data_IF_104541691198
#
_entry.id   IF_104541691198
#
_cell.length_a   1.000
_cell.length_b   1.000
_cell.length_c   1.000
_cell.angle_alpha   90.00
_cell.angle_beta   90.00
_cell.angle_gamma   90.00
#
_symmetry.space_group_name_H-M   'P 1'
#
loop_
_entity.id
_entity.type
_entity.pdbx_description
1 polymer ?
#
# COMPACT_ATOMS: atom_id res chain seq x y z
N UNK A 1 8.08 22.83 6.00
CA UNK A 1 6.80 21.92 6.30
C UNK A 1 6.59 21.08 4.83
N UNK A 2 6.58 19.89 4.64
CA UNK A 2 6.41 19.00 3.26
C UNK A 2 5.51 19.16 2.94
N UNK A 3 4.92 19.56 1.71
CA UNK A 3 3.84 19.32 0.90
C UNK A 3 2.76 18.17 1.30
N UNK A 4 2.05 18.48 1.39
CA UNK A 4 0.68 17.27 1.58
C UNK A 4 -0.13 17.55 0.36
N UNK A 5 -0.66 16.69 -0.38
CA UNK A 5 -1.39 16.84 -1.48
C UNK A 5 -2.80 17.07 -0.75
N UNK A 6 -3.85 17.68 -1.54
CA UNK A 6 -5.33 17.78 -1.11
C UNK A 6 -6.17 16.80 -1.00
N UNK A 7 -5.96 15.94 -2.41
CA UNK A 7 -6.68 14.55 -2.54
C UNK A 7 -6.19 13.36 -3.09
N UNK A 8 -6.05 12.03 -2.56
CA UNK A 8 -5.31 10.98 -3.12
C UNK A 8 -5.42 11.04 -4.78
N UNK A 9 -6.15 11.65 -5.51
CA UNK A 9 -6.21 11.76 -6.66
C UNK A 9 -5.10 13.37 -7.21
N UNK A 10 -4.38 13.55 -6.42
CA UNK A 10 -3.52 15.22 -6.87
C UNK A 10 -1.80 13.68 -6.98
N UNK A 11 -2.22 12.77 -6.49
CA UNK A 11 -0.93 11.87 -6.32
C UNK A 11 -0.38 11.11 -7.49
N UNK A 12 0.22 11.02 -7.84
CA UNK A 12 0.89 9.64 -8.85
C UNK A 12 2.11 8.77 -8.13
N UNK A 13 2.23 7.63 -9.04
CA UNK A 13 3.94 6.65 -8.56
C UNK A 13 3.90 6.04 -10.39
N UNK A 14 5.47 5.82 -10.25
CA UNK A 14 5.72 5.35 -11.38
C UNK A 14 5.92 3.69 -11.13
N UNK A 15 5.06 3.13 -12.12
CA UNK A 15 4.84 1.63 -12.39
C UNK A 15 6.08 0.74 -12.50
N UNK A 16 6.01 -0.72 -12.01
CA UNK A 16 7.43 -0.92 -11.99
C UNK A 16 8.23 -0.81 -13.87
N UNK A 17 7.32 -1.11 -14.51
CA UNK A 17 7.94 -0.84 -16.13
C UNK A 17 8.47 0.66 -16.25
N UNK A 18 7.76 2.03 -15.57
CA UNK A 18 9.33 3.04 -15.30
C UNK A 18 7.46 4.08 -15.87
N UNK A 19 6.61 3.55 -16.47
CA UNK A 19 5.23 4.04 -16.56
C UNK A 19 4.79 5.17 -15.50
N UNK A 20 4.36 6.46 -15.59
CA UNK A 20 3.47 7.17 -14.73
C UNK A 20 1.98 6.57 -14.50
N UNK A 21 1.82 6.20 -13.41
CA UNK A 21 0.38 5.76 -12.65
C UNK A 21 -0.29 7.28 -12.15
N UNK A 22 -1.08 8.00 -12.75
CA UNK A 22 -1.61 9.22 -12.43
C UNK A 22 -2.52 8.37 -11.78
N UNK A 23 -3.30 9.20 -10.49
CA UNK A 23 -4.16 8.30 -9.70
C UNK A 23 -5.50 8.52 -9.85
N UNK A 24 -5.69 9.89 -10.57
CA UNK A 24 -6.40 10.54 -11.01
C UNK A 24 -7.85 9.66 -11.95
N UNK A 25 -7.19 8.81 -12.28
CA UNK A 25 -7.83 7.82 -13.47
C UNK A 25 -8.83 7.12 -12.67
N UNK A 26 -8.60 6.62 -11.30
CA UNK A 26 -8.55 5.58 -10.32
C UNK A 26 -10.31 6.25 -9.85
N UNK A 27 -10.58 7.00 -9.98
CA UNK A 27 -12.34 7.99 -9.94
C UNK A 27 -12.74 7.13 -9.93
N UNK A 28 -13.99 7.08 -9.26
CA UNK A 28 -15.51 6.20 -8.61
C UNK A 28 -15.04 4.74 -8.51
N UNK A 29 -13.32 4.09 -8.22
CA UNK A 29 -12.99 3.11 -8.10
C UNK A 29 -12.54 3.58 -6.27
N UNK A 30 -12.78 2.20 -5.75
CA UNK A 30 -12.34 1.91 -4.62
C UNK A 30 -10.73 1.85 -4.60
N UNK A 31 -9.92 1.89 -3.79
CA UNK A 31 -8.39 1.42 -4.19
C UNK A 31 -7.76 1.05 -3.04
N UNK A 32 -7.31 0.15 -2.63
CA UNK A 32 -6.59 -0.86 -1.81
C UNK A 32 -4.74 -0.80 -2.25
N UNK A 33 -4.33 -0.10 -1.53
CA UNK A 33 -2.74 -0.38 -1.15
C UNK A 33 -2.67 -1.74 -0.33
N UNK A 34 -1.78 -2.92 -0.82
CA UNK A 34 -1.48 -3.91 -0.73
C UNK A 34 -0.78 -4.72 -1.81
N UNK A 35 0.14 -5.37 -1.21
CA UNK A 35 0.88 -6.29 -1.81
C UNK A 35 0.54 -8.11 -2.30
N UNK A 36 -0.89 -8.34 -2.42
CA UNK A 36 -1.72 -9.46 -2.47
C UNK A 36 -2.55 -9.30 -3.11
N UNK A 37 -2.88 -10.42 -4.17
CA UNK A 37 -3.87 -10.85 -5.17
C UNK A 37 -5.54 -10.76 -5.19
N UNK A 38 -5.81 -11.14 -3.78
CA UNK A 38 -6.87 -11.79 -3.26
C UNK A 38 -8.48 -10.76 -3.87
N UNK A 39 -8.14 -9.82 -3.23
CA UNK A 39 -9.47 -8.97 -3.34
C UNK A 39 -9.66 -8.38 -4.90
N UNK A 40 -8.29 -8.16 -5.62
CA UNK A 40 -8.38 -7.85 -7.03
C UNK A 40 -9.01 -8.96 -8.07
N UNK A 41 -9.49 -9.84 -7.95
CA UNK A 41 -9.93 -11.20 -8.32
C UNK A 41 -11.00 -11.04 -8.44
N UNK A 42 -11.69 -10.42 -6.92
CA UNK A 42 -13.59 -10.19 -6.36
C UNK A 42 -14.11 -9.11 -7.44
N UNK A 43 -13.15 -7.84 -7.38
CA UNK A 43 -13.75 -6.44 -7.64
C UNK A 43 -13.00 -6.27 -8.89
N UNK A 44 -12.71 -6.64 -10.06
CA UNK A 44 -11.62 -6.46 -11.09
C UNK A 44 -11.94 -4.75 -11.55
N UNK A 45 -13.10 -4.66 -11.60
CA UNK A 45 -14.07 -3.11 -12.35
C UNK A 45 -14.32 -2.24 -11.61
N UNK A 46 -14.08 -2.69 -10.22
CA UNK A 46 -14.66 -1.61 -8.78
C UNK A 46 -13.48 -1.11 -7.99
N UNK A 47 -12.35 -2.13 -7.67
CA UNK A 47 -11.50 -2.11 -7.00
C UNK A 47 -10.26 -2.25 -7.81
N UNK A 48 -8.95 -1.34 -7.17
CA UNK A 48 -7.83 -1.12 -7.79
C UNK A 48 -6.21 -0.99 -6.63
N UNK A 49 -6.02 -2.24 -6.85
CA UNK A 49 -4.88 -2.77 -5.84
C UNK A 49 -3.50 -2.14 -6.51
N UNK A 50 -3.07 -1.54 -5.80
CA UNK A 50 -1.75 -1.02 -5.85
C UNK A 50 -0.27 -1.50 -4.66
N UNK A 51 0.50 -2.10 -5.55
CA UNK A 51 1.65 -2.86 -4.41
C UNK A 51 2.53 -1.69 -4.57
N UNK A 52 2.84 -1.63 -3.48
CA UNK A 52 4.29 -0.40 -3.53
C UNK A 52 5.63 -1.24 -2.59
N UNK A 53 6.28 -2.06 -3.47
CA UNK A 53 7.82 -2.46 -3.22
C UNK A 53 8.63 -1.23 -2.08
N UNK A 54 8.95 -1.87 -0.74
CA UNK A 54 9.64 -1.69 0.14
C UNK A 54 10.70 -2.35 0.80
N UNK A 55 12.18 -1.73 1.03
CA UNK A 55 12.97 -2.49 1.69
C UNK A 55 13.37 -1.87 2.80
N UNK A 56 12.37 -0.92 3.71
CA UNK A 56 12.60 -0.85 4.98
C UNK A 56 12.04 -1.49 6.18
N UNK A 57 11.97 -2.90 5.81
CA UNK A 57 11.21 -3.70 6.88
C UNK A 57 12.13 -4.70 6.94
N UNK A 58 13.40 -5.26 7.84
CA UNK A 58 13.76 -6.17 7.71
C UNK A 58 14.67 -6.92 6.53
N UNK A 59 15.27 -5.52 5.30
CA UNK A 59 15.29 -5.87 4.02
C UNK A 59 15.13 -7.26 3.01
N UNK A 60 13.37 -6.92 3.24
CA UNK A 60 12.61 -8.35 2.45
C UNK A 60 12.22 -8.19 1.33
N UNK A 61 12.88 -6.40 0.97
CA UNK A 61 12.84 -6.48 -0.53
C UNK A 61 14.09 -6.34 -0.98
N UNK A 62 15.08 -6.81 -1.62
CA UNK A 62 16.62 -6.61 -1.46
C UNK A 62 16.29 -6.61 -3.45
N UNK A 63 15.47 -6.85 -3.72
CA UNK A 63 15.49 -7.07 -5.37
C UNK A 63 15.50 -5.66 -6.00
N UNK A 64 16.14 -5.50 -7.01
CA UNK A 64 16.26 -4.24 -8.03
C UNK A 64 14.69 -4.32 -8.94
N UNK A 65 14.20 -3.32 -9.06
CA UNK A 65 12.95 -3.34 -9.76
C UNK A 65 13.31 -4.54 -10.43
N UNK A 66 14.01 -4.43 -11.50
CA UNK A 66 13.81 -5.18 -12.76
C UNK A 66 13.65 -7.19 -12.45
N UNK A 67 14.01 -6.96 -10.80
CA UNK A 67 13.96 -8.62 -10.35
C UNK A 67 12.87 -9.09 -9.45
N UNK A 68 12.08 -7.78 -9.10
CA UNK A 68 10.68 -8.44 -8.37
C UNK A 68 9.72 -9.17 -8.97
N UNK A 69 9.72 -9.01 -10.22
CA UNK A 69 8.80 -9.82 -10.54
C UNK A 69 9.46 -11.49 -10.95
N UNK A 70 10.69 -11.55 -11.20
CA UNK A 70 11.27 -12.81 -11.06
C UNK A 70 11.56 -13.26 -9.99
N UNK A 71 11.36 -12.41 -8.45
CA UNK A 71 11.23 -13.21 -7.59
C UNK A 71 9.93 -13.39 -6.92
N UNK A 72 9.29 -12.69 -7.48
CA UNK A 72 7.70 -13.05 -7.21
C UNK A 72 7.11 -14.47 -8.18
N UNK A 73 7.77 -14.52 -9.06
CA UNK A 73 7.75 -15.88 -10.15
C UNK A 73 7.86 -17.12 -9.90
N UNK A 74 9.50 -16.87 -9.50
CA UNK A 74 10.31 -18.24 -9.46
C UNK A 74 10.51 -18.43 -7.84
N UNK A 75 10.47 -17.85 -6.93
CA UNK A 75 11.29 -17.43 -5.08
C UNK A 75 10.03 -18.19 -4.98
N UNK A 76 9.36 -16.92 -4.23
CA UNK A 76 8.06 -16.75 -3.15
C UNK A 76 7.08 -15.64 -3.82
N UNK A 77 5.89 -15.79 -3.92
CA UNK A 77 5.40 -17.23 -4.08
C UNK A 77 5.44 -18.21 -4.71
N UNK A 78 6.55 -17.83 -6.00
CA UNK A 78 6.95 -18.78 -6.47
C UNK A 78 6.07 -20.06 -7.71
N UNK A 79 6.26 -20.99 -8.52
CA UNK A 79 5.02 -21.64 -8.89
C UNK A 79 4.45 -20.99 -10.36
N UNK A 80 5.51 -19.63 -10.90
CA UNK A 80 5.02 -19.20 -12.13
C UNK A 80 3.64 -17.91 -11.38
N UNK A 81 3.83 -17.67 -10.09
CA UNK A 81 2.96 -16.66 -9.76
C UNK A 81 2.87 -15.58 -10.85
N UNK A 82 2.03 -14.53 -10.70
CA UNK A 82 2.11 -13.37 -11.73
C UNK A 82 1.07 -12.05 -10.61
N UNK A 83 1.58 -11.34 -10.15
CA UNK A 83 0.43 -9.45 -9.45
C UNK A 83 -0.52 -10.23 -10.54
N UNK A 84 -2.00 -9.30 -10.16
CA UNK A 84 -3.05 -9.20 -10.89
C UNK A 84 -3.49 -7.63 -10.78
N UNK A 85 -2.48 -6.96 -10.18
CA UNK A 85 -2.20 -5.78 -9.60
C UNK A 85 -1.27 -5.07 -10.42
N UNK A 86 -1.48 -3.86 -10.15
CA UNK A 86 -0.24 -2.91 -10.94
C UNK A 86 1.15 -2.59 -9.66
N UNK A 87 2.22 -2.99 -9.82
CA UNK A 87 3.41 -2.52 -8.71
C UNK A 87 4.04 -1.27 -9.37
N UNK A 88 4.48 -0.77 -8.39
CA UNK A 88 5.18 0.40 -8.53
C UNK A 88 6.80 0.17 -8.84
N UNK A 89 7.67 0.97 -8.73
CA UNK A 89 8.85 1.31 -8.39
C UNK A 89 9.22 0.61 -6.84
N UNK A 90 10.63 0.60 -6.47
CA UNK A 90 10.34 0.62 -4.86
C UNK A 90 10.44 1.99 -4.58
N UNK A 91 10.15 2.19 -3.21
CA UNK A 91 10.10 3.27 -2.56
C UNK A 91 10.17 3.22 -1.34
N UNK A 92 10.47 4.31 -0.76
CA UNK A 92 10.45 4.36 1.21
C UNK A 92 9.15 4.83 1.52
N UNK A 93 8.57 4.54 2.63
CA UNK A 93 7.33 4.97 3.07
C UNK A 93 7.73 5.62 4.33
N UNK A 94 8.70 5.77 4.98
CA UNK A 94 8.58 6.16 6.52
C UNK A 94 10.34 7.07 6.21
N UNK A 95 10.46 7.82 7.09
CA UNK A 95 11.50 8.43 7.35
C UNK A 95 11.49 9.97 6.41
N UNK A 96 12.59 10.75 6.02
CA UNK A 96 13.20 11.65 4.99
C UNK A 96 12.48 11.59 3.83
N UNK A 97 12.92 10.67 3.14
CA UNK A 97 12.72 10.51 1.87
C UNK A 97 11.32 9.75 1.30
N UNK A 98 10.29 9.21 2.67
CA UNK A 98 9.12 8.76 2.15
C UNK A 98 8.40 9.85 0.77
N UNK A 99 7.53 8.69 0.13
CA UNK A 99 6.90 8.61 -1.17
C UNK A 99 5.64 9.58 -0.54
N UNK A 100 5.23 10.37 -1.71
CA UNK A 100 4.43 11.61 -1.31
C UNK A 100 3.12 10.45 -0.72
N UNK A 101 2.75 9.52 -1.82
CA UNK A 101 1.45 8.78 -1.33
C UNK A 101 1.79 8.43 0.62
N UNK A 102 2.46 7.92 0.65
CA UNK A 102 2.52 7.48 2.16
C UNK A 102 2.32 8.61 2.97
N UNK A 103 3.27 9.40 3.00
CA UNK A 103 3.12 10.91 3.37
C UNK A 103 1.70 11.26 3.64
N UNK A 104 1.03 11.77 3.10
CA UNK A 104 -0.21 11.82 2.40
C UNK A 104 -1.40 10.76 3.47
N UNK A 105 -0.91 9.52 3.26
CA UNK A 105 -1.97 8.68 3.56
C UNK A 105 -1.81 7.97 5.35
N UNK A 106 -0.49 8.42 5.71
CA UNK A 106 -0.14 8.57 6.96
C UNK A 106 -0.91 9.61 8.06
N UNK A 107 -0.64 10.58 7.36
CA UNK A 107 -1.24 12.03 7.80
C UNK A 107 -2.87 11.94 8.08
N UNK A 108 -3.88 11.44 6.95
CA UNK A 108 -4.70 11.12 7.13
C UNK A 108 -5.36 10.22 8.06
N UNK A 109 -4.62 8.87 8.24
CA UNK A 109 -4.73 7.59 8.55
C UNK A 109 -3.44 7.36 9.29
N UNK A 110 -3.13 7.94 10.78
CA UNK A 110 -2.13 7.67 11.18
C UNK A 110 -1.83 6.40 12.03
N UNK A 111 -2.96 5.89 12.22
CA UNK A 111 -3.13 4.29 12.98
C UNK A 111 -3.63 3.63 12.58
N UNK A 112 -3.16 2.30 12.69
CA UNK A 112 -4.35 1.19 11.96
C UNK A 112 -5.04 1.40 12.78
N UNK A 113 -6.15 0.76 12.10
CA UNK A 113 -7.99 0.86 13.11
C UNK A 113 -7.85 -1.02 14.11
N UNK A 114 -7.44 -1.89 13.76
CA UNK A 114 -6.99 -2.83 14.72
C UNK A 114 -5.71 -2.94 15.62
N UNK A 115 -4.85 -2.03 15.33
CA UNK A 115 -3.85 -2.06 16.19
C UNK A 115 -3.19 -0.65 16.50
N UNK A 116 -3.61 0.42 17.20
CA UNK A 116 -3.03 1.83 17.06
C UNK A 116 -1.76 1.93 17.69
N UNK A 117 -1.44 1.30 18.68
CA UNK A 117 -0.13 1.49 19.29
C UNK A 117 1.11 0.75 18.91
N UNK A 118 1.17 -0.64 18.30
CA UNK A 118 2.45 -1.32 17.70
C UNK A 118 2.43 -0.45 16.73
N UNK A 119 4.15 -0.15 16.78
CA UNK A 119 5.22 0.18 16.04
C UNK A 119 6.13 -0.75 15.39
N UNK A 120 6.88 -1.30 16.49
CA UNK A 120 8.61 -2.05 16.62
C UNK A 120 8.32 -2.63 17.92
N UNK A 121 8.59 -4.07 17.90
CA UNK A 121 9.37 -4.77 19.01
C UNK A 121 10.74 -4.35 19.21
N UNK A 122 11.21 -4.87 18.53
CA UNK A 122 12.86 -4.51 17.99
C UNK A 122 13.52 -3.55 17.87
N UNK A 123 14.14 -1.94 18.23
CA UNK A 123 13.72 -0.85 17.78
C UNK A 123 15.03 -0.92 17.21
N UNK A 124 15.79 -2.01 16.97
CA UNK A 124 17.06 -2.12 15.67
C UNK A 124 16.19 -2.27 14.38
N UNK A 125 15.38 -2.94 14.21
CA UNK A 125 14.51 -2.90 12.83
C UNK A 125 14.22 -1.37 12.20
N UNK A 126 13.85 -0.32 13.05
CA UNK A 126 13.82 1.16 12.57
C UNK A 126 15.06 1.27 12.42
N UNK A 127 15.15 1.78 11.16
CA UNK A 127 16.63 2.13 10.20
C UNK A 127 16.01 3.52 9.32
N UNK A 128 15.58 4.07 9.61
CA UNK A 128 14.84 5.28 8.95
C UNK A 128 14.55 6.39 9.87
N UNK A 129 15.15 7.60 9.24
CA UNK A 129 14.75 8.67 10.27
C UNK A 129 14.08 10.13 9.30
N UNK A 130 12.86 10.97 9.95
CA UNK A 130 12.97 10.78 11.06
C UNK A 130 11.79 9.96 11.56
N UNK A 131 12.04 9.04 12.73
CA UNK A 131 10.71 8.46 13.23
C UNK A 131 9.82 9.16 13.35
N UNK A 132 8.18 8.55 13.40
CA UNK A 132 7.08 9.27 13.58
C UNK A 132 6.17 8.33 14.03
N UNK A 133 5.55 8.71 15.02
CA UNK A 133 3.92 7.79 15.89
C UNK A 133 3.35 7.36 14.45
N UNK A 134 3.03 8.10 13.44
CA UNK A 134 2.32 7.34 12.45
C UNK A 134 2.91 6.35 11.26
N UNK A 135 4.03 6.08 11.38
CA UNK A 135 5.10 5.56 10.80
C UNK A 135 4.49 3.98 10.43
N UNK A 136 4.60 3.08 9.03
CA UNK A 136 4.17 2.38 8.99
C UNK A 136 5.05 1.06 10.05
N UNK A 137 4.42 0.18 10.87
CA UNK A 137 5.31 -0.91 11.33
C UNK A 137 5.98 -1.56 10.50
N UNK A 138 5.71 -2.02 9.34
CA UNK A 138 6.00 -3.54 8.53
C UNK A 138 5.41 -3.64 7.32
N UNK A 139 6.21 -4.72 6.73
CA UNK A 139 5.38 -5.36 4.59
C UNK A 139 4.08 -5.43 5.38
N UNK A 140 3.34 -4.96 3.87
CA UNK A 140 1.62 -5.73 4.54
C UNK A 140 1.04 -4.72 5.49
N UNK A 141 1.24 -3.39 5.85
CA UNK A 141 0.06 -2.59 6.21
C UNK A 141 -0.87 -1.92 4.85
N UNK A 142 -2.22 -2.37 5.24
CA UNK A 142 -2.98 -1.71 4.32
C UNK A 142 -3.75 -0.65 4.41
N UNK A 143 -3.86 0.24 3.16
CA UNK A 143 -4.70 1.69 2.90
C UNK A 143 -5.86 1.26 2.45
N UNK A 144 -7.01 1.56 2.68
CA UNK A 144 -8.27 1.31 2.04
C UNK A 144 -8.93 2.76 1.88
N UNK A 145 -8.93 3.35 0.12
CA UNK A 145 -9.34 4.57 -0.39
C UNK A 145 -10.91 4.26 -0.62
N UNK A 146 -11.87 5.08 -0.17
CA UNK A 146 -12.84 5.04 -1.39
C UNK A 146 -13.02 5.70 -2.65
N UNK A 147 -14.14 5.22 -3.49
CA UNK A 147 -14.44 5.94 -4.69
C UNK A 147 -14.39 7.69 -5.48
N UNK A 148 -14.14 8.35 -3.80
CA UNK A 148 -14.14 9.38 -3.70
C UNK A 148 -12.68 10.33 -3.44
N UNK A 149 -11.43 9.12 -3.46
CA UNK A 149 -10.30 9.69 -3.33
C UNK A 149 -10.11 10.06 -1.58
N UNK A 150 -11.32 10.02 -0.98
CA UNK A 150 -11.03 9.86 0.63
C UNK A 150 -10.32 8.71 0.92
N UNK A 151 -9.49 8.69 2.06
CA UNK A 151 -8.61 7.49 3.04
C UNK A 151 -10.06 7.50 4.02
N UNK A 152 -10.26 5.85 3.65
CA UNK A 152 -11.16 5.45 4.55
C UNK A 152 -10.66 4.65 5.77
N UNK A 153 -9.78 4.17 5.92
CA UNK A 153 -9.66 2.90 6.98
C UNK A 153 -8.06 2.65 6.79
N UNK A 154 -7.18 2.38 7.75
CA UNK A 154 -5.76 1.89 7.77
C UNK A 154 -6.10 0.40 8.53
N UNK A 155 -5.29 -0.88 8.19
CA UNK A 155 -4.98 -1.59 8.39
C UNK A 155 -3.71 -2.43 8.89
N UNK A 156 -3.53 -2.96 9.83
CA UNK A 156 -2.35 -3.18 10.51
C UNK A 156 -1.40 -4.62 9.78
N UNK A 157 -0.16 -4.96 9.55
CA UNK A 157 0.68 -5.92 9.19
C UNK A 157 -0.56 -6.78 9.57
N UNK A 158 -1.09 -7.47 10.79
CA UNK A 158 -1.54 -8.53 10.84
C UNK A 158 -2.69 -8.86 10.42
N UNK A 159 -3.89 -8.05 10.08
CA UNK A 159 -4.97 -7.95 9.40
C UNK A 159 -4.77 -8.52 8.27
N UNK A 160 -5.70 -9.23 8.29
CA UNK A 160 -6.11 -10.30 7.08
C UNK A 160 -6.58 -9.57 5.63
N UNK A 161 -6.07 -9.12 4.86
CA UNK A 161 -6.98 -9.21 3.70
C UNK A 161 -8.32 -9.23 3.59
N UNK A 162 -8.68 -10.61 3.38
CA UNK A 162 -9.49 -10.83 2.91
C UNK A 162 -11.21 -10.06 4.05
N UNK A 163 -10.34 -10.49 5.15
CA UNK A 163 -11.36 -8.93 5.73
C UNK A 163 -11.59 -7.49 5.78
N UNK A 164 -10.70 -7.12 4.94
CA UNK A 164 -11.34 -5.89 4.27
C UNK A 164 -12.34 -6.05 3.40
N UNK A 165 -12.89 -7.47 2.75
CA UNK A 165 -14.01 -7.40 1.55
C UNK A 165 -15.30 -6.70 2.63
N UNK A 166 -15.97 -6.85 3.66
CA UNK A 166 -17.01 -5.78 4.24
C UNK A 166 -16.55 -4.20 3.78
N UNK A 167 -15.64 -4.04 3.85
CA UNK A 167 -15.72 -2.37 4.10
C UNK A 167 -15.18 -1.72 2.50
N UNK A 168 -14.79 -3.17 1.64
CA UNK A 168 -14.83 -2.71 0.16
C UNK A 168 -16.00 -2.36 -0.14
N UNK A 169 -17.49 -3.62 0.17
CA UNK A 169 -18.39 -3.89 -0.43
C UNK A 169 -19.57 -2.49 0.07
N UNK A 170 -19.59 -2.44 1.48
CA UNK A 170 -19.82 -0.82 2.25
C UNK A 170 -19.44 0.20 1.48
N UNK A 171 -18.29 0.09 0.88
CA UNK A 171 -17.54 1.66 -0.04
C UNK A 171 -18.27 1.50 -1.41
N UNK A 172 -18.18 0.40 -1.80
CA UNK A 172 -18.75 -0.06 -3.17
C UNK A 172 -20.38 -0.09 -3.42
N UNK A 173 -21.52 0.47 -1.84
CA UNK A 173 -22.41 -0.08 -2.14
C UNK A 173 -22.67 -0.98 -2.71
N UNK A 174 -22.49 -2.21 -2.21
CA UNK A 174 -22.43 -3.56 -3.11
C UNK A 174 -23.86 -4.01 -2.07
N UNK A 175 -24.35 -5.21 -2.06
CA UNK A 175 -25.47 -5.46 -1.10
C UNK A 175 -24.41 -6.24 -0.50
N UNK A 176 -24.50 -6.40 0.89
CA UNK A 176 -24.04 -6.98 2.13
C UNK A 176 -24.17 -8.50 2.15
#
# INVERSE_FOLDING_TARGET
>A
MAYIAKSFYDLSAISLDGEKIDFNTFRGRAVLIENLNELQCRFPRRLVVLGFPCNQFGHQENCQNEEILNSLKYVRPGGGYQPTFSLTQKCEVNGQNQHPVFAYLKDKLPYPYDDPFSLMTDPKLIIWSPVRRSDVSWNFEKFLIGPEGEPFRRYSRTFQTINIEPDIKRLLKVAI
#
